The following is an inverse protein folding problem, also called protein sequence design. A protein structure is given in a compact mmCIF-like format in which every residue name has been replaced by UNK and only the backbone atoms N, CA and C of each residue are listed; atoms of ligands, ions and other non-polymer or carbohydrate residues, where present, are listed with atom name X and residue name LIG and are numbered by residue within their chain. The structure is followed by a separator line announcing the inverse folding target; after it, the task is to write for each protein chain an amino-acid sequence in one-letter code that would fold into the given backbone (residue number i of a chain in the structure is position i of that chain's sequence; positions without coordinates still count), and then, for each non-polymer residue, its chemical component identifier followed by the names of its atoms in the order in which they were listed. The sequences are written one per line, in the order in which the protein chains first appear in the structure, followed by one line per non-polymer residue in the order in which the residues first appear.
data_IF_737427324390
#
_entry.id   IF_737427324390
#
_cell.length_a   1.000
_cell.length_b   1.000
_cell.length_c   1.000
_cell.angle_alpha   90.00
_cell.angle_beta   90.00
_cell.angle_gamma   90.00
#
_symmetry.space_group_name_H-M   'P 1'
#
loop_
_entity.id
_entity.type
_entity.pdbx_description
1 polymer ?
#
# COMPACT_ATOMS: atom_id res chain seq x y z
N UNK A 1 9.30 24.48 2.71
CA UNK A 1 10.29 23.68 3.62
C UNK A 1 11.35 22.79 2.35
N UNK A 2 12.41 23.75 2.79
CA UNK A 2 13.44 22.57 2.32
C UNK A 2 13.59 21.21 2.60
N UNK A 3 13.26 20.60 0.82
CA UNK A 3 13.70 19.19 1.29
C UNK A 3 15.24 18.76 1.36
N UNK A 4 15.36 17.87 2.83
CA UNK A 4 16.63 17.65 2.80
C UNK A 4 17.02 16.86 2.25
N UNK A 5 17.81 17.23 0.83
CA UNK A 5 18.46 15.98 -0.01
C UNK A 5 19.51 15.83 0.74
N UNK A 6 19.36 14.33 1.42
CA UNK A 6 19.89 13.96 2.47
C UNK A 6 21.28 12.63 1.11
N UNK A 7 20.74 12.98 0.08
CA UNK A 7 21.44 12.05 -1.22
C UNK A 7 21.88 12.55 -2.10
N UNK A 8 23.10 13.62 -2.07
CA UNK A 8 24.36 14.18 -2.89
C UNK A 8 24.70 12.95 -3.88
N UNK A 9 24.71 11.97 -3.47
CA UNK A 9 25.36 10.68 -4.42
C UNK A 9 24.49 9.51 -4.30
N UNK A 10 23.80 8.95 -5.08
CA UNK A 10 22.45 7.87 -5.35
C UNK A 10 23.95 6.69 -4.84
N UNK A 11 24.88 6.87 -5.44
CA UNK A 11 25.84 5.57 -5.69
C UNK A 11 26.21 4.65 -4.57
N UNK A 12 26.45 5.00 -3.68
CA UNK A 12 25.97 4.65 -2.32
C UNK A 12 24.80 3.59 -2.23
N UNK A 13 23.95 4.08 -3.04
CA UNK A 13 22.23 2.95 -2.96
C UNK A 13 22.33 2.16 -3.94
N UNK A 14 22.92 2.02 -4.82
CA UNK A 14 22.85 1.31 -5.70
C UNK A 14 22.96 0.01 -4.96
N UNK A 15 21.60 -0.60 -5.75
CA UNK A 15 20.71 -2.17 -5.02
C UNK A 15 20.21 -1.38 -3.86
N UNK A 16 20.14 -0.45 -3.61
CA UNK A 16 19.10 -0.39 -2.18
C UNK A 16 17.67 0.14 -2.75
N UNK A 17 16.72 -0.40 -1.34
CA UNK A 17 15.35 0.52 -1.89
C UNK A 17 15.56 1.69 -0.80
N UNK A 18 15.23 2.95 -1.64
CA UNK A 18 15.06 4.15 -0.95
C UNK A 18 13.32 4.55 -0.82
N UNK A 19 13.54 4.43 0.90
CA UNK A 19 12.35 4.62 1.46
C UNK A 19 11.56 6.41 0.98
N UNK A 20 10.42 6.37 0.37
CA UNK A 20 9.90 7.70 0.83
C UNK A 20 8.32 8.23 1.06
N UNK A 21 8.41 9.47 1.50
CA UNK A 21 6.98 9.62 2.93
C UNK A 21 6.56 10.73 1.70
N UNK A 22 4.87 10.41 0.74
CA UNK A 22 4.40 12.04 0.74
C UNK A 22 3.09 12.21 1.48
N UNK A 23 2.89 11.10 2.08
CA UNK A 23 1.94 11.26 2.97
C UNK A 23 1.79 10.70 4.68
N UNK A 24 1.79 11.50 5.84
CA UNK A 24 1.79 11.23 6.90
C UNK A 24 0.54 10.74 7.99
N UNK A 25 0.31 9.44 8.53
CA UNK A 25 -1.13 9.19 9.15
C UNK A 25 -1.68 8.45 8.47
N UNK A 26 -2.93 8.04 9.31
CA UNK A 26 -3.81 7.25 8.06
C UNK A 26 -5.50 7.46 8.75
N UNK A 27 -5.89 7.57 8.17
CA UNK A 27 -7.65 7.91 8.41
C UNK A 27 -7.84 6.61 9.18
N UNK A 28 -7.86 5.31 8.86
CA UNK A 28 -8.55 4.34 9.53
C UNK A 28 -7.99 4.09 11.03
N UNK A 29 -8.66 3.57 11.31
CA UNK A 29 -8.64 3.05 13.00
C UNK A 29 -8.30 1.87 13.37
N UNK A 30 -7.77 0.91 12.56
CA UNK A 30 -7.45 -0.59 12.54
C UNK A 30 -6.67 -0.71 14.30
N UNK A 31 -7.42 -1.78 14.87
CA UNK A 31 -7.08 -1.83 16.84
C UNK A 31 -6.01 -2.99 16.77
N UNK A 32 -5.06 -3.45 15.91
CA UNK A 32 -3.60 -3.67 15.81
C UNK A 32 -2.77 -2.59 15.25
N UNK A 33 -2.99 -1.36 14.83
CA UNK A 33 -2.07 -0.86 14.37
C UNK A 33 -1.97 0.32 14.90
N UNK A 34 -0.59 0.80 15.16
CA UNK A 34 0.37 2.21 15.91
C UNK A 34 -0.42 3.23 15.01
N UNK A 35 -0.57 3.02 13.95
CA UNK A 35 -1.05 4.35 12.54
C UNK A 35 -2.16 4.65 13.24
N UNK A 36 -3.01 3.99 13.79
CA UNK A 36 -4.63 4.08 13.93
C UNK A 36 -4.84 5.27 14.94
N UNK A 37 -3.45 5.31 15.97
CA UNK A 37 -3.23 6.85 17.07
C UNK A 37 -3.33 8.19 16.13
N UNK A 38 -2.50 8.15 15.19
CA UNK A 38 -2.30 9.65 14.38
C UNK A 38 -3.47 9.42 13.19
N UNK A 39 -4.95 9.78 13.58
CA UNK A 39 -6.06 9.62 12.87
C UNK A 39 -5.79 11.06 11.43
N UNK A 40 -4.78 12.00 11.45
CA UNK A 40 -4.80 13.31 10.73
C UNK A 40 -3.62 12.59 9.79
N UNK A 41 -4.32 12.86 8.58
CA UNK A 41 -3.59 12.86 7.52
C UNK A 41 -2.75 14.29 6.96
N UNK A 42 -1.59 14.01 6.59
CA UNK A 42 -1.11 15.36 6.03
C UNK A 42 -0.29 15.15 4.95
N UNK A 43 -0.77 15.69 3.68
CA UNK A 43 -0.41 15.93 2.77
C UNK A 43 1.13 16.37 2.43
N UNK A 44 2.03 16.48 1.16
CA UNK A 44 3.49 17.16 1.27
C UNK A 44 2.43 18.02 0.18
N UNK A 45 3.49 18.84 -0.24
CA UNK A 45 2.98 19.95 -1.42
C UNK A 45 3.04 18.92 -2.73
N UNK A 46 2.50 18.81 -3.64
CA UNK A 46 2.61 17.58 -5.06
C UNK A 46 3.39 18.54 -5.54
N UNK A 47 3.85 19.89 -5.99
CA UNK A 47 5.16 20.20 -6.61
C UNK A 47 6.53 19.61 -5.77
N UNK A 48 6.71 19.99 -4.98
CA UNK A 48 7.83 18.95 -4.05
C UNK A 48 7.97 17.85 -4.24
N UNK A 49 6.55 17.03 -4.27
CA UNK A 49 6.83 15.92 -4.55
C UNK A 49 7.44 15.11 -5.58
N UNK A 50 6.82 16.24 -6.76
CA UNK A 50 7.57 15.56 -8.12
C UNK A 50 8.51 15.89 -8.45
N UNK A 51 9.18 16.88 -7.75
CA UNK A 51 10.52 17.40 -8.25
C UNK A 51 11.45 16.09 -7.14
N UNK A 52 11.44 15.76 -5.87
CA UNK A 52 11.69 14.69 -5.53
C UNK A 52 11.64 13.66 -6.45
N UNK A 53 10.79 12.91 -7.03
CA UNK A 53 10.73 11.91 -7.43
C UNK A 53 11.03 12.29 -9.05
N UNK A 54 10.70 13.53 -9.40
CA UNK A 54 11.95 13.52 -10.67
C UNK A 54 13.59 12.99 -10.25
N UNK A 55 13.94 13.78 -9.54
CA UNK A 55 14.84 13.45 -8.87
C UNK A 55 15.65 11.98 -8.49
N UNK A 56 14.42 11.04 -8.36
CA UNK A 56 15.04 9.68 -8.23
C UNK A 56 14.59 9.23 -9.78
N UNK A 57 14.31 9.44 -10.79
CA UNK A 57 14.28 8.71 -11.89
C UNK A 57 15.53 9.25 -12.75
N UNK A 58 15.81 10.63 -12.57
CA UNK A 58 17.36 11.18 -12.75
C UNK A 58 18.60 10.41 -12.49
N UNK A 59 18.50 9.95 -11.51
CA UNK A 59 19.36 9.19 -10.42
C UNK A 59 18.92 7.79 -10.80
N UNK A 60 18.06 6.79 -11.79
CA UNK A 60 17.55 5.73 -12.11
C UNK A 60 17.54 5.22 -11.02
N UNK A 61 16.80 5.40 -9.86
CA UNK A 61 17.09 4.26 -8.72
C UNK A 61 16.32 3.05 -8.83
N UNK A 62 16.83 1.89 -8.46
CA UNK A 62 16.27 0.62 -9.00
C UNK A 62 14.74 0.81 -8.10
N UNK A 63 14.50 0.80 -6.61
CA UNK A 63 13.33 0.94 -6.53
C UNK A 63 12.86 1.88 -5.18
N UNK A 64 11.89 2.51 -5.50
CA UNK A 64 11.51 3.35 -4.29
C UNK A 64 10.57 2.98 -3.46
N UNK A 65 9.97 2.65 -2.36
CA UNK A 65 9.06 2.37 -1.27
C UNK A 65 8.58 3.54 -0.48
N UNK A 66 6.88 3.95 -0.99
CA UNK A 66 6.79 4.90 0.03
C UNK A 66 5.97 4.32 1.32
N UNK A 67 6.07 4.68 2.10
CA UNK A 67 5.93 4.52 3.41
C UNK A 67 4.93 5.73 4.08
N UNK A 68 3.81 5.37 3.37
CA UNK A 68 2.42 6.41 3.72
C UNK A 68 1.58 5.02 4.03
N UNK A 69 1.21 5.34 4.92
CA UNK A 69 0.33 4.14 5.45
C UNK A 69 -0.97 3.69 4.91
N UNK A 70 -1.82 4.60 3.90
CA UNK A 70 -2.28 4.03 2.78
C UNK A 70 -2.62 5.16 1.97
N UNK A 71 -1.59 5.06 1.15
CA UNK A 71 -0.89 5.66 0.38
C UNK A 71 -2.64 6.71 -0.96
N UNK A 72 -3.27 5.76 -1.09
CA UNK A 72 -4.29 6.34 -1.60
C UNK A 72 -5.69 6.60 -1.20
N UNK A 73 -5.77 7.12 0.54
CA UNK A 73 -6.46 7.32 1.28
C UNK A 73 -7.37 9.04 0.49
N UNK A 74 -6.07 9.78 0.01
CA UNK A 74 -6.41 11.14 -1.19
C UNK A 74 -6.58 10.76 -2.51
N UNK A 75 -7.88 10.46 -3.34
CA UNK A 75 -7.66 10.21 -4.54
C UNK A 75 -6.94 10.92 -5.42
N UNK A 76 -7.15 12.56 -5.21
CA UNK A 76 -6.26 13.24 -6.13
C UNK A 76 -5.05 13.59 -5.88
N UNK A 77 -4.15 13.44 -4.66
CA UNK A 77 -3.13 12.86 -4.33
C UNK A 77 -2.49 11.42 -4.68
N UNK A 78 -3.70 10.84 -4.86
CA UNK A 78 -2.60 9.13 -5.58
C UNK A 78 -2.98 9.82 -7.21
N UNK A 79 -3.78 10.02 -7.57
CA UNK A 79 -3.77 10.13 -9.17
C UNK A 79 -2.63 11.06 -9.49
N UNK A 80 -2.47 12.24 -9.03
CA UNK A 80 -1.73 13.05 -9.47
C UNK A 80 -0.36 12.62 -9.57
N UNK A 81 0.35 11.71 -8.60
CA UNK A 81 1.84 11.16 -8.35
C UNK A 81 1.48 9.93 -9.21
N UNK A 82 0.71 8.83 -9.57
CA UNK A 82 0.77 8.13 -10.74
C UNK A 82 0.37 8.63 -11.78
N UNK A 83 -0.14 9.81 -12.28
CA UNK A 83 0.56 10.20 -13.44
C UNK A 83 1.76 10.88 -13.83
N UNK A 84 2.08 11.67 -12.58
CA UNK A 84 3.85 11.75 -12.54
C UNK A 84 4.48 10.81 -13.30
N UNK A 85 4.15 9.43 -12.50
CA UNK A 85 5.13 8.52 -12.64
C UNK A 85 5.36 7.71 -13.87
N UNK A 86 4.13 7.67 -14.72
CA UNK A 86 3.54 7.21 -15.57
C UNK A 86 4.38 8.39 -16.98
N UNK A 87 3.85 9.23 -16.31
CA UNK A 87 4.42 10.65 -17.91
C UNK A 87 5.72 10.66 -17.73
N UNK A 88 6.35 10.46 -16.77
CA UNK A 88 8.12 10.34 -16.24
C UNK A 88 8.82 9.09 -16.93
N UNK A 89 8.13 8.04 -16.86
CA UNK A 89 8.44 6.77 -16.75
C UNK A 89 10.06 6.66 -17.27
N UNK A 90 11.22 6.17 -16.71
CA UNK A 90 12.44 5.98 -17.02
C UNK A 90 13.03 4.47 -17.75
N UNK A 91 11.80 3.60 -17.32
CA UNK A 91 11.79 2.58 -17.70
C UNK A 91 12.81 1.23 -16.90
N UNK A 92 13.19 1.86 -15.74
CA UNK A 92 13.98 1.19 -15.05
C UNK A 92 13.25 1.23 -13.27
N UNK A 93 13.00 2.61 -12.63
CA UNK A 93 12.75 2.57 -11.43
C UNK A 93 11.05 1.66 -11.24
N UNK A 94 11.39 1.39 -10.39
CA UNK A 94 10.23 0.39 -9.29
C UNK A 94 9.49 1.45 -8.34
N UNK A 95 8.54 1.59 -8.20
CA UNK A 95 7.65 2.41 -7.10
C UNK A 95 6.76 1.50 -6.90
N UNK A 96 6.97 1.40 -5.49
CA UNK A 96 5.97 0.47 -4.43
C UNK A 96 5.24 1.18 -3.21
N UNK A 97 3.85 0.84 -3.69
CA UNK A 97 2.66 1.46 -2.56
C UNK A 97 2.14 0.60 -1.60
N UNK A 98 1.63 1.32 -0.31
CA UNK A 98 0.67 0.21 0.33
C UNK A 98 -0.46 0.88 0.06
N UNK A 99 -1.41 0.42 -0.44
CA UNK A 99 -2.77 1.18 -0.81
C UNK A 99 -4.02 0.20 -0.17
N UNK A 100 -4.92 0.62 0.02
CA UNK A 100 -6.40 0.18 0.76
C UNK A 100 -7.19 -0.03 -1.26
N UNK A 101 -7.26 -1.39 -1.48
CA UNK A 101 -7.49 -1.69 -2.44
C UNK A 101 -9.00 -1.27 -3.03
N UNK A 102 -10.30 -1.57 -1.67
CA UNK A 102 -11.52 -0.94 -1.89
C UNK A 102 -11.68 0.08 -1.97
N UNK A 103 -10.72 1.32 -1.71
CA UNK A 103 -11.00 2.97 -2.15
C UNK A 103 -10.51 3.24 -3.80
N UNK A 104 -9.99 2.34 -4.71
CA UNK A 104 -9.73 2.42 -5.83
C UNK A 104 -11.06 2.63 -6.71
N UNK A 105 -10.96 3.89 -7.79
CA UNK A 105 -12.41 3.87 -8.62
C UNK A 105 -11.57 3.69 -9.79
N UNK A 106 -12.97 3.71 -10.81
CA UNK A 106 -12.60 3.80 -12.22
C UNK A 106 -11.19 3.73 -12.96
N UNK A 107 -11.14 5.52 -12.51
CA UNK A 107 -10.33 6.32 -12.96
C UNK A 107 -8.78 6.11 -12.57
N UNK A 108 -8.21 5.81 -11.33
CA UNK A 108 -7.65 5.12 -10.79
C UNK A 108 -6.91 3.94 -11.68
N UNK A 109 -8.21 2.53 -11.55
CA UNK A 109 -7.87 1.55 -12.10
C UNK A 109 -7.25 2.24 -13.62
N UNK A 110 -7.80 2.56 -14.46
CA UNK A 110 -7.35 3.18 -15.46
C UNK A 110 -6.36 3.49 -15.77
N UNK A 111 -6.01 4.51 -15.01
CA UNK A 111 -4.42 4.71 -15.40
C UNK A 111 -2.99 3.56 -14.50
N UNK A 112 -3.50 2.95 -13.42
CA UNK A 112 -3.14 1.71 -13.34
C UNK A 112 -2.81 0.61 -14.58
N UNK A 113 -3.66 0.48 -15.16
CA UNK A 113 -3.79 -0.37 -16.21
C UNK A 113 -2.71 -0.05 -17.50
N UNK A 114 -2.71 1.30 -17.91
CA UNK A 114 -2.03 1.50 -18.51
C UNK A 114 0.04 1.62 -18.26
N UNK A 115 0.26 1.28 -16.88
CA UNK A 115 1.55 1.51 -16.72
C UNK A 115 2.51 0.58 -17.40
N UNK A 116 3.51 0.84 -17.61
CA UNK A 116 4.52 -0.46 -17.92
C UNK A 116 4.34 -1.09 -16.87
N UNK A 117 4.79 -2.60 -17.07
CA UNK A 117 5.03 -3.57 -16.34
C UNK A 117 6.48 -3.14 -15.34
N UNK A 118 6.06 -3.13 -14.29
CA UNK A 118 7.51 -2.96 -13.04
C UNK A 118 7.58 -2.20 -12.83
N UNK A 119 6.77 -0.69 -13.37
CA UNK A 119 6.72 0.61 -13.05
C UNK A 119 5.82 0.64 -11.61
N UNK A 120 5.17 -0.33 -11.29
CA UNK A 120 4.47 0.05 -10.04
C UNK A 120 3.85 -1.31 -9.32
N UNK A 121 4.36 -1.49 -7.87
CA UNK A 121 4.12 -2.49 -7.30
C UNK A 121 3.05 -2.59 -6.18
N UNK A 122 2.05 -3.07 -5.86
CA UNK A 122 1.02 -2.58 -4.82
C UNK A 122 1.09 -3.48 -3.71
N UNK A 123 1.50 -3.53 -2.24
CA UNK A 123 0.86 -3.91 -1.24
C UNK A 123 -0.05 -3.71 -0.92
N UNK A 124 -1.45 -4.48 -0.80
CA UNK A 124 -2.59 -4.61 -0.09
C UNK A 124 -2.79 -5.80 0.97
N UNK A 125 -3.08 -4.56 2.36
CA UNK A 125 -3.93 -5.43 3.35
C UNK A 125 -5.27 -6.02 3.19
N UNK A 126 -5.29 -7.20 3.12
CA UNK A 126 -6.66 -7.68 3.20
C UNK A 126 -7.14 -7.88 5.10
N UNK A 127 -5.80 -9.07 5.48
CA UNK A 127 -5.99 -9.23 7.09
C UNK A 127 -6.88 -10.44 7.22
N UNK A 128 -7.96 -10.26 6.76
CA UNK A 128 -8.80 -11.57 7.24
C UNK A 128 -10.10 -11.45 6.53
N UNK A 129 -10.93 -12.35 5.95
CA UNK A 129 -12.19 -12.32 5.23
C UNK A 129 -13.48 -12.38 5.86
N UNK A 130 -13.04 -12.66 7.21
CA UNK A 130 -14.27 -12.83 8.34
C UNK A 130 -14.68 -11.73 8.67
N UNK A 131 -15.93 -11.07 8.56
CA UNK A 131 -16.69 -10.04 8.88
C UNK A 131 -16.26 -9.85 9.98
N UNK A 132 -16.77 -11.16 11.20
CA UNK A 132 -16.37 -10.80 12.63
C UNK A 132 -15.12 -10.32 13.19
N UNK A 133 -14.35 -11.12 12.61
CA UNK A 133 -12.78 -10.70 13.10
C UNK A 133 -12.52 -8.90 12.47
N UNK A 134 -13.03 -8.51 11.43
CA UNK A 134 -13.21 -7.59 10.50
C UNK A 134 -13.20 -6.48 11.86
N UNK A 135 -14.63 -6.64 12.05
CA UNK A 135 -15.24 -5.57 12.99
C UNK A 135 -14.82 -5.67 14.53
N UNK A 136 -14.09 -6.90 15.03
CA UNK A 136 -13.66 -6.78 16.05
C UNK A 136 -12.47 -5.97 16.30
N UNK A 137 -11.50 -5.71 14.96
CA UNK A 137 -10.47 -5.39 14.46
C UNK A 137 -10.50 -3.71 14.26
N UNK A 138 -11.82 -3.57 13.92
CA UNK A 138 -12.60 -2.03 13.59
C UNK A 138 -11.68 -1.74 12.17
N UNK A 139 -11.38 -3.16 11.85
CA UNK A 139 -11.11 -2.64 10.21
C UNK A 139 -12.06 -2.58 9.22
N UNK A 140 -12.84 -1.18 8.32
CA UNK A 140 -13.88 -1.63 7.66
C UNK A 140 -13.05 -1.43 6.04
N UNK A 141 -13.04 -2.72 5.37
CA UNK A 141 -12.96 -3.17 3.81
C UNK A 141 -13.85 -3.70 3.24
N UNK A 142 -14.26 -2.81 2.53
CA UNK A 142 -15.57 -3.71 1.91
C UNK A 142 -14.97 -4.74 1.03
N UNK A 143 -14.66 -6.09 1.07
CA UNK A 143 -14.19 -7.46 0.46
C UNK A 143 -14.38 -7.42 -1.23
N UNK A 144 -15.41 -7.00 -1.67
CA UNK A 144 -15.98 -6.99 -2.72
C UNK A 144 -15.54 -6.19 -3.78
N UNK A 145 -15.39 -5.06 -3.22
CA UNK A 145 -14.68 -3.97 -4.15
C UNK A 145 -13.16 -3.97 -3.79
N UNK A 146 -12.67 -4.77 -2.54
CA UNK A 146 -11.22 -5.08 -2.72
C UNK A 146 -10.62 -6.00 -4.02
N UNK A 147 -12.00 -7.45 -4.04
CA UNK A 147 -11.88 -8.64 -5.09
C UNK A 147 -12.07 -8.20 -6.31
N UNK A 148 -12.94 -7.24 -6.72
CA UNK A 148 -12.71 -6.66 -8.02
C UNK A 148 -11.67 -5.71 -8.63
N UNK A 149 -11.06 -4.77 -7.53
CA UNK A 149 -10.00 -3.83 -7.93
C UNK A 149 -8.93 -5.00 -8.39
N UNK A 150 -8.59 -5.83 -7.16
CA UNK A 150 -7.34 -6.92 -7.34
C UNK A 150 -7.46 -8.15 -8.53
N UNK A 151 -8.83 -8.51 -9.02
CA UNK A 151 -8.85 -9.14 -10.46
C UNK A 151 -8.75 -8.47 -11.29
N UNK A 152 -9.00 -7.16 -11.20
CA UNK A 152 -9.41 -6.23 -11.97
C UNK A 152 -7.32 -5.69 -12.63
N UNK A 153 -6.86 -5.32 -11.40
CA UNK A 153 -5.26 -5.10 -11.91
C UNK A 153 -4.52 -6.31 -12.03
N UNK A 154 -4.88 -7.61 -11.59
CA UNK A 154 -4.31 -8.86 -12.17
C UNK A 154 -4.49 -8.86 -13.63
N UNK A 155 -5.47 -8.87 -14.03
CA UNK A 155 -5.99 -9.16 -15.61
C UNK A 155 -5.06 -8.08 -16.57
N UNK A 156 -4.41 -7.18 -15.63
CA UNK A 156 -3.58 -6.42 -17.00
C UNK A 156 -2.32 -6.97 -17.12
N UNK A 157 -1.61 -7.64 -16.47
CA UNK A 157 -0.56 -8.24 -16.22
C UNK A 157 0.46 -6.95 -15.77
N UNK A 158 0.75 -6.39 -15.60
CA UNK A 158 1.90 -5.35 -15.40
C UNK A 158 1.89 -4.74 -14.27
N UNK A 159 1.31 -4.97 -13.11
CA UNK A 159 1.59 -4.58 -11.77
C UNK A 159 1.49 -5.77 -11.11
N UNK A 160 3.11 -5.78 -9.99
CA UNK A 160 3.07 -6.85 -8.92
C UNK A 160 2.12 -6.51 -7.69
N UNK A 161 1.00 -7.60 -7.91
CA UNK A 161 0.43 -7.48 -6.18
C UNK A 161 0.69 -8.25 -5.47
N UNK A 162 0.78 -8.14 -4.39
CA UNK A 162 1.16 -8.03 -2.97
C UNK A 162 -0.25 -8.36 -1.91
N UNK A 163 -0.74 -9.34 -1.50
CA UNK A 163 -1.42 -9.54 -0.32
C UNK A 163 -1.21 -9.90 0.66
N UNK A 164 -1.84 -9.15 1.88
CA UNK A 164 -1.50 -9.99 3.17
C UNK A 164 -2.58 -10.05 4.20
N UNK A 165 -2.25 -11.53 5.08
CA UNK A 165 -2.88 -11.86 5.43
C UNK A 165 -2.33 -12.06 7.01
N UNK A 166 -2.99 -11.64 8.43
CA UNK A 166 -2.74 -11.82 9.81
C UNK A 166 -3.23 -12.83 10.16
N UNK A 167 -2.27 -13.94 10.43
CA UNK A 167 -3.26 -15.27 11.53
C UNK A 167 -3.21 -14.73 13.10
N UNK A 168 -3.97 -15.18 13.74
CA UNK A 168 -3.94 -14.98 15.01
C UNK A 168 -5.09 -13.88 15.45
N UNK A 169 -6.18 -12.86 14.34
CA UNK A 169 -7.14 -12.04 14.69
C UNK A 169 -7.48 -12.33 15.88
N UNK A 170 -8.50 -11.84 16.40
CA UNK A 170 -9.73 -12.06 17.26
C UNK A 170 -10.74 -12.82 16.25
N UNK A 171 -11.98 -13.97 17.10
CA UNK A 171 -12.64 -14.53 16.54
C UNK A 171 -12.32 -15.08 15.32
N UNK A 172 -10.81 -15.07 15.10
CA UNK A 172 -10.46 -16.67 13.35
C UNK A 172 -9.81 -17.23 13.83
N UNK A 173 -10.48 -18.81 14.21
CA UNK A 173 -9.65 -20.34 14.21
C UNK A 173 -9.36 -20.70 12.84
N UNK A 174 -8.94 -21.66 12.96
CA UNK A 174 -7.56 -22.62 12.02
C UNK A 174 -9.03 -22.38 10.70
N UNK A 175 -10.36 -23.02 10.64
CA UNK A 175 -10.56 -23.16 9.89
C UNK A 175 -11.47 -21.30 9.44
N UNK A 176 -11.72 -20.48 9.77
CA UNK A 176 -12.10 -19.58 9.07
C UNK A 176 -10.87 -18.53 8.82
N UNK A 177 -9.51 -18.90 9.49
CA UNK A 177 -7.95 -18.78 8.64
C UNK A 177 -7.98 -19.50 7.22
N UNK A 178 -7.94 -20.63 6.97
CA UNK A 178 -7.83 -21.53 6.09
C UNK A 178 -9.18 -20.99 4.77
N UNK A 179 -10.28 -20.54 5.10
CA UNK A 179 -11.32 -19.79 4.45
C UNK A 179 -10.31 -18.19 3.47
N UNK A 180 -10.54 -17.63 4.80
CA UNK A 180 -9.11 -16.35 4.19
C UNK A 180 -8.18 -16.62 3.26
N UNK A 181 -7.37 -17.55 3.39
CA UNK A 181 -6.06 -17.83 2.51
C UNK A 181 -6.44 -18.40 1.33
N UNK A 182 -7.80 -19.07 1.33
CA UNK A 182 -8.13 -19.88 -0.18
C UNK A 182 -8.81 -18.69 -0.77
N UNK A 183 -10.00 -17.89 0.08
CA UNK A 183 -10.39 -16.39 -0.70
C UNK A 183 -9.19 -15.04 -1.11
N UNK A 184 -8.37 -15.08 -0.85
CA UNK A 184 -6.92 -14.56 -0.87
C UNK A 184 -6.33 -15.09 -2.27
N UNK A 185 -5.73 -16.30 -1.94
CA UNK A 185 -5.23 -17.17 -2.75
C UNK A 185 -5.73 -17.18 -4.14
N UNK A 186 -7.31 -16.88 -4.02
CA UNK A 186 -8.18 -16.97 -5.57
C UNK A 186 -8.11 -15.64 -6.37
N UNK A 187 -7.60 -14.66 -5.60
CA UNK A 187 -7.35 -13.36 -6.29
C UNK A 187 -6.27 -13.67 -7.31
N UNK A 188 -5.30 -14.50 -6.71
CA UNK A 188 -3.78 -14.69 -7.70
C UNK A 188 -3.21 -13.63 -7.87
N UNK A 189 -3.10 -13.18 -6.45
CA UNK A 189 -1.23 -12.72 -6.51
C UNK A 189 -0.53 -13.10 -6.79
N UNK A 190 0.75 -12.12 -6.62
CA UNK A 190 2.05 -12.31 -7.32
C UNK A 190 2.76 -12.76 -6.16
N UNK A 191 2.57 -12.71 -4.67
CA UNK A 191 3.24 -12.43 -3.50
C UNK A 191 2.12 -12.61 -2.91
N UNK A 192 2.01 -13.61 -1.74
CA UNK A 192 1.03 -13.68 -0.30
C UNK A 192 1.59 -13.37 0.62
N UNK A 193 1.69 -12.71 1.49
CA UNK A 193 2.32 -12.69 2.94
C UNK A 193 0.93 -12.81 4.19
N UNK A 194 1.86 -14.19 4.85
CA UNK A 194 1.25 -14.13 6.17
C UNK A 194 1.89 -13.88 7.05
N UNK A 195 1.78 -13.01 8.39
CA UNK A 195 1.54 -12.47 9.09
C UNK A 195 1.23 -13.34 10.62
N UNK A 196 1.93 -13.27 11.67
CA UNK A 196 0.67 -13.48 12.79
C UNK A 196 0.80 -12.33 13.70
N UNK A 197 -0.78 -12.03 14.32
CA UNK A 197 -0.73 -11.18 15.00
C UNK A 197 0.52 -10.56 16.44
N UNK A 198 0.39 -9.36 16.23
CA UNK A 198 1.62 -8.90 17.60
C UNK A 198 0.63 -8.03 18.10
N UNK A 199 0.40 -7.85 19.40
CA UNK A 199 -0.50 -6.78 20.42
C UNK A 199 0.56 -6.07 20.24
N UNK A 200 0.40 -4.79 19.90
CA UNK A 200 1.19 -3.58 19.76
C UNK A 200 1.17 -2.59 21.06
N UNK A 201 2.07 -2.63 21.99
CA UNK A 201 1.96 -0.92 23.45
C UNK A 201 1.32 0.08 22.58
N UNK A 202 0.04 0.25 22.73
CA UNK A 202 -0.54 1.65 22.62
C UNK A 202 -1.56 1.00 21.49
N UNK A 203 -2.08 -0.29 21.23
CA UNK A 203 -2.89 -0.25 19.96
C UNK A 203 -4.23 -0.58 20.73
N UNK A 204 -5.11 -0.30 19.91
CA UNK A 204 -6.57 -0.61 20.50
C UNK A 204 -6.32 -2.17 21.00
N UNK A 205 -6.11 -3.20 20.55
CA UNK A 205 -5.84 -4.64 21.19
C UNK A 205 -5.31 -4.69 22.37
N UNK A 206 -4.15 -4.42 22.18
CA UNK A 206 -3.46 -4.02 23.49
C UNK A 206 -5.07 -3.78 24.87
N UNK A 207 -5.63 -2.57 24.67
CA UNK A 207 -6.39 -2.29 25.73
C UNK A 207 -7.29 -3.51 25.99
N UNK A 208 -7.14 -3.98 25.32
CA UNK A 208 -8.86 -5.28 25.22
C UNK A 208 -7.98 -7.06 25.99
N UNK A 209 -6.75 -6.78 25.56
CA UNK A 209 -5.70 -8.06 26.03
C UNK A 209 -5.67 -8.10 27.54
#
# INVERSE_FOLDING_TARGET
SETPFFYKDMKDFANRIVYYESSRGCPFRCGYCLSSIDKRVRLRDLALVKEELQFFLDQKVPQVKFIDRTFNCNHQHAMEIWSYIQEHDNGITNFHFEISADLLNGEELALLAKMRPGLVQLEIGVQSTNLQTLEAVRRHTNLDKLRHAVVRIHSEYNIHVHLDLIAGLPYEDMGSFIRSFNDVYSMRPQQLQLGFLKVLKGSYLEEMA
#
